data_IF_205539517161
#
_entry.id   IF_205539517161
#
_cell.length_a   1.000
_cell.length_b   1.000
_cell.length_c   1.000
_cell.angle_alpha   90.00
_cell.angle_beta   90.00
_cell.angle_gamma   90.00
#
_symmetry.space_group_name_H-M   'P 1'
#
loop_
_entity.id
_entity.type
_entity.pdbx_description
1 polymer ?
#
# COMPACT_ATOMS: atom_id res chain seq x y z
N UNK A 1 -40.63 -53.98 -11.13
CA UNK A 1 -41.87 -53.48 -9.99
C UNK A 1 -41.30 -51.97 -10.21
N UNK A 2 -42.10 -50.85 -11.45
CA UNK A 2 -42.88 -50.32 -10.64
C UNK A 2 -43.37 -49.61 -9.45
N UNK A 3 -43.72 -48.38 -9.29
CA UNK A 3 -43.84 -47.67 -9.86
C UNK A 3 -44.00 -45.87 -9.66
N UNK A 4 -43.88 -45.16 -10.24
CA UNK A 4 -44.22 -43.72 -10.65
C UNK A 4 -44.86 -43.10 -9.69
N UNK A 5 -44.28 -41.59 -9.17
CA UNK A 5 -45.72 -40.70 -9.47
C UNK A 5 -45.10 -39.04 -9.45
N UNK A 6 -45.76 -38.85 -10.70
CA UNK A 6 -45.84 -37.76 -11.65
C UNK A 6 -47.10 -36.39 -10.80
N UNK A 7 -46.90 -35.47 -10.18
CA UNK A 7 -47.75 -34.21 -10.04
C UNK A 7 -47.30 -33.36 -9.63
N UNK A 8 -47.34 -31.75 -9.86
CA UNK A 8 -47.84 -30.98 -10.75
C UNK A 8 -48.15 -29.63 -11.11
N UNK A 9 -48.03 -29.03 -12.16
CA UNK A 9 -47.92 -27.79 -12.20
C UNK A 9 -49.06 -26.72 -11.82
N UNK A 10 -48.42 -25.66 -11.11
CA UNK A 10 -49.83 -24.61 -11.17
C UNK A 10 -48.24 -23.17 -11.43
N UNK A 11 -49.07 -22.81 -12.98
CA UNK A 11 -48.82 -21.37 -12.98
C UNK A 11 -49.66 -20.42 -11.98
N UNK A 12 -49.02 -19.27 -11.87
CA UNK A 12 -49.84 -18.38 -11.33
C UNK A 12 -49.34 -16.58 -11.86
N UNK A 13 -49.74 -16.22 -13.06
CA UNK A 13 -49.74 -14.91 -13.21
C UNK A 13 -50.82 -14.01 -12.38
N UNK A 14 -50.39 -12.70 -12.47
CA UNK A 14 -51.22 -11.88 -12.35
C UNK A 14 -50.48 -11.02 -12.89
N UNK A 15 -51.73 -10.29 -14.04
CA UNK A 15 -51.87 -8.93 -14.86
C UNK A 15 -51.67 -7.72 -14.08
N UNK A 16 -50.81 -6.37 -14.57
CA UNK A 16 -51.14 -5.80 -14.83
C UNK A 16 -52.39 -4.45 -14.10
N UNK A 17 -51.77 -3.61 -13.39
CA UNK A 17 -53.02 -2.23 -13.94
C UNK A 17 -52.36 -0.99 -12.72
N UNK A 18 -50.93 0.07 -13.34
CA UNK A 18 -51.14 0.73 -11.84
C UNK A 18 -50.93 2.10 -13.07
N UNK A 19 -52.00 2.75 -13.87
CA UNK A 19 -52.41 3.94 -14.45
C UNK A 19 -51.15 5.03 -14.03
N UNK A 20 -50.61 5.44 -14.94
CA UNK A 20 -49.86 6.78 -15.33
C UNK A 20 -51.40 8.17 -15.30
N UNK A 21 -51.76 8.69 -14.95
CA UNK A 21 -51.83 10.24 -15.05
C UNK A 21 -50.68 11.29 -15.09
N UNK A 22 -51.08 12.11 -16.05
CA UNK A 22 -50.18 13.21 -16.67
C UNK A 22 -49.69 14.79 -16.20
N UNK A 23 -48.66 15.33 -15.86
CA UNK A 23 -48.31 16.39 -15.59
C UNK A 23 -48.38 17.32 -16.47
N UNK A 24 -48.49 17.59 -17.39
CA UNK A 24 -48.10 19.09 -18.49
C UNK A 24 -47.10 19.92 -18.30
N UNK A 25 -46.03 20.22 -19.28
CA UNK A 25 -44.67 20.93 -19.27
C UNK A 25 -45.03 22.58 -19.06
N UNK A 26 -43.68 22.85 -18.81
CA UNK A 26 -43.10 24.45 -19.05
C UNK A 26 -42.35 24.67 -17.33
N UNK A 27 -41.08 24.34 -17.46
CA UNK A 27 -40.08 25.63 -17.72
C UNK A 27 -39.08 25.14 -18.13
N UNK A 28 -37.93 25.34 -19.19
CA UNK A 28 -37.21 26.14 -19.78
C UNK A 28 -36.54 26.59 -18.76
N UNK A 29 -35.62 26.29 -17.86
CA UNK A 29 -33.94 26.94 -17.21
C UNK A 29 -32.87 26.25 -18.47
N UNK A 30 -32.23 27.55 -18.87
CA UNK A 30 -30.76 27.73 -19.33
C UNK A 30 -29.54 27.45 -18.69
N UNK A 31 -28.64 26.82 -18.95
CA UNK A 31 -27.81 26.16 -18.78
C UNK A 31 -26.84 28.27 -17.74
N UNK A 32 -27.03 28.22 -16.41
CA UNK A 32 -25.62 28.92 -16.00
C UNK A 32 -24.13 28.49 -15.87
N UNK A 33 -23.23 29.74 -16.63
CA UNK A 33 -21.83 29.35 -16.72
C UNK A 33 -21.29 29.17 -15.28
N UNK A 34 -20.70 28.01 -14.53
CA UNK A 34 -20.06 28.03 -13.79
C UNK A 34 -18.38 28.73 -14.30
N UNK A 35 -18.12 30.04 -13.82
CA UNK A 35 -17.38 30.70 -14.21
C UNK A 35 -16.17 29.77 -13.59
N UNK A 36 -15.34 29.54 -14.68
CA UNK A 36 -13.80 28.88 -13.57
C UNK A 36 -12.82 30.23 -13.30
N UNK A 37 -13.03 31.14 -12.04
CA UNK A 37 -12.01 31.63 -11.64
C UNK A 37 -12.61 31.90 -10.22
N UNK A 38 -11.23 31.83 -9.91
CA UNK A 38 -11.36 31.85 -7.84
C UNK A 38 -12.18 30.92 -6.89
N UNK A 39 -11.46 29.78 -6.69
CA UNK A 39 -11.33 28.65 -5.61
C UNK A 39 -9.90 28.30 -5.55
N UNK A 40 -8.88 28.98 -5.94
CA UNK A 40 -7.45 28.13 -5.19
C UNK A 40 -7.18 29.38 -3.99
N UNK A 41 -7.72 29.13 -2.89
CA UNK A 41 -7.21 28.93 -1.54
C UNK A 41 -6.47 27.56 -0.85
N UNK A 42 -5.48 27.18 -1.46
CA UNK A 42 -4.57 26.13 -1.34
C UNK A 42 -4.46 26.64 0.83
N UNK A 43 -4.96 25.76 1.01
CA UNK A 43 -4.76 25.70 2.43
C UNK A 43 -3.35 25.44 2.60
N UNK A 44 -2.42 26.50 2.72
CA UNK A 44 -0.81 26.12 2.58
C UNK A 44 -0.71 25.31 4.08
N UNK A 45 -0.89 23.97 4.61
CA UNK A 45 0.21 23.41 5.57
C UNK A 45 0.96 23.48 5.09
N UNK A 46 2.07 24.70 5.43
CA UNK A 46 3.37 24.52 5.51
C UNK A 46 3.25 23.82 7.08
N UNK A 47 3.85 22.79 7.24
CA UNK A 47 4.07 21.72 8.38
C UNK A 47 5.37 22.10 8.69
N UNK A 48 6.21 22.78 9.30
CA UNK A 48 7.53 22.62 9.74
C UNK A 48 7.66 21.04 9.96
N UNK A 49 8.71 20.83 8.48
CA UNK A 49 9.06 19.57 8.06
C UNK A 49 9.67 19.62 9.78
N UNK A 50 9.66 18.64 10.82
CA UNK A 50 10.47 17.52 11.43
C UNK A 50 10.91 17.01 10.60
N UNK A 51 12.31 17.27 10.86
CA UNK A 51 13.62 16.48 9.53
C UNK A 51 13.36 15.38 9.57
N UNK A 52 13.23 15.04 8.20
CA UNK A 52 12.69 14.32 7.27
C UNK A 52 13.07 12.77 8.05
N UNK A 53 12.18 12.07 8.11
CA UNK A 53 12.75 10.81 8.99
C UNK A 53 12.78 9.61 7.78
N UNK A 54 12.91 10.43 6.83
CA UNK A 54 13.44 9.18 5.61
C UNK A 54 15.04 9.96 5.00
N UNK A 55 15.53 8.55 5.13
CA UNK A 55 16.75 9.56 4.59
C UNK A 55 17.23 10.72 3.44
N UNK A 56 17.51 11.65 3.84
CA UNK A 56 18.65 12.44 3.30
C UNK A 56 19.45 12.02 2.62
N UNK A 57 19.72 12.48 1.35
CA UNK A 57 21.24 12.01 0.70
C UNK A 57 22.73 12.04 1.63
N UNK A 58 22.70 11.22 2.38
CA UNK A 58 24.19 11.15 3.49
C UNK A 58 24.74 9.79 3.68
N UNK A 59 25.27 9.92 2.64
CA UNK A 59 26.16 8.47 3.05
C UNK A 59 26.15 7.87 4.08
N UNK A 60 25.33 6.26 3.26
CA UNK A 60 24.91 5.36 4.53
C UNK A 60 24.08 4.00 3.78
N UNK A 61 24.42 3.25 3.22
CA UNK A 61 23.88 2.13 2.16
C UNK A 61 22.11 3.37 1.82
N UNK A 62 21.70 4.19 1.21
CA UNK A 62 20.59 3.93 0.14
C UNK A 62 20.34 2.67 -0.28
N UNK A 63 19.38 2.33 -0.12
CA UNK A 63 18.52 1.37 -1.07
C UNK A 63 17.65 1.66 -2.37
N UNK A 64 19.24 1.95 -2.90
CA UNK A 64 18.72 2.30 -4.49
C UNK A 64 17.59 1.60 -5.17
N UNK A 65 16.71 2.83 -5.77
CA UNK A 65 15.74 1.67 -7.44
C UNK A 65 16.69 1.52 -8.17
N UNK A 66 15.75 0.62 -8.56
CA UNK A 66 16.62 -0.16 -9.67
C UNK A 66 16.18 0.49 -11.23
N UNK A 67 15.86 1.97 -11.58
CA UNK A 67 15.48 2.68 -11.88
C UNK A 67 16.47 4.11 -12.03
N UNK A 68 17.14 4.49 -13.10
CA UNK A 68 17.88 5.55 -13.61
C UNK A 68 17.20 6.56 -13.41
N UNK A 69 17.68 7.81 -13.19
CA UNK A 69 17.27 9.12 -12.33
C UNK A 69 16.50 9.38 -13.48
N UNK A 70 16.73 9.26 -15.15
CA UNK A 70 15.83 9.74 -15.94
C UNK A 70 14.52 9.00 -16.12
N UNK A 71 14.42 7.41 -15.64
CA UNK A 71 13.80 6.63 -15.68
C UNK A 71 12.52 7.16 -14.36
N UNK A 72 13.05 7.63 -13.43
CA UNK A 72 12.40 7.55 -11.98
C UNK A 72 11.71 9.06 -12.42
N UNK A 73 11.99 9.85 -13.24
CA UNK A 73 11.02 11.20 -13.78
C UNK A 73 9.62 10.77 -14.63
N UNK A 74 9.77 9.74 -15.58
CA UNK A 74 8.70 9.44 -16.32
C UNK A 74 7.71 8.86 -15.77
N UNK A 75 5.94 8.92 -16.03
CA UNK A 75 5.13 8.80 -15.31
C UNK A 75 5.08 7.44 -14.65
N UNK A 76 5.52 6.39 -15.43
CA UNK A 76 5.33 4.96 -14.94
C UNK A 76 6.54 4.77 -14.23
N UNK A 77 7.63 5.43 -14.22
CA UNK A 77 8.72 5.32 -13.18
C UNK A 77 8.34 6.04 -11.48
N UNK A 78 7.39 6.91 -12.07
CA UNK A 78 6.76 7.50 -10.53
C UNK A 78 5.59 6.90 -10.33
N UNK A 79 5.00 6.09 -10.70
CA UNK A 79 3.92 4.82 -10.84
C UNK A 79 4.16 3.77 -9.62
N UNK A 80 5.51 3.42 -10.30
CA UNK A 80 6.08 2.56 -9.50
C UNK A 80 6.98 2.44 -8.24
N UNK A 81 7.49 3.58 -8.41
CA UNK A 81 8.25 4.48 -7.09
C UNK A 81 6.77 4.28 -5.89
N UNK A 82 6.00 4.95 -6.61
CA UNK A 82 4.96 5.06 -5.71
C UNK A 82 4.43 3.84 -4.72
N UNK A 83 3.45 3.04 -5.35
CA UNK A 83 4.08 1.41 -5.14
C UNK A 83 4.95 1.00 -3.93
N UNK A 84 6.44 1.38 -3.95
CA UNK A 84 7.53 0.36 -3.47
C UNK A 84 7.95 1.12 -2.83
N UNK A 85 7.85 2.22 -2.55
CA UNK A 85 8.62 3.17 -1.54
C UNK A 85 7.91 3.00 -0.39
N UNK A 86 6.60 2.57 -0.39
CA UNK A 86 6.32 2.30 1.42
C UNK A 86 6.34 1.50 1.61
N UNK A 87 7.15 0.25 0.80
CA UNK A 87 7.45 -1.05 1.13
C UNK A 87 8.98 -0.90 1.49
N UNK A 88 9.69 -0.18 0.54
CA UNK A 88 10.93 0.15 1.29
C UNK A 88 11.33 1.10 2.61
N UNK A 89 10.60 1.60 2.80
CA UNK A 89 10.69 3.03 4.04
C UNK A 89 9.77 1.68 4.99
N UNK A 90 8.81 0.61 5.31
CA UNK A 90 8.69 -0.28 5.87
C UNK A 90 9.72 -1.27 6.36
N UNK A 91 10.37 -1.67 5.21
CA UNK A 91 12.07 -2.48 5.76
C UNK A 91 12.63 -1.36 6.76
N UNK A 92 13.35 -0.29 6.26
CA UNK A 92 14.25 0.61 6.75
C UNK A 92 13.64 0.75 8.22
N UNK A 93 12.45 0.79 8.49
CA UNK A 93 12.02 1.23 9.70
C UNK A 93 11.92 0.14 10.43
N UNK A 94 11.78 -1.35 10.40
CA UNK A 94 12.05 -2.54 11.14
C UNK A 94 13.42 -2.77 11.27
N UNK A 95 14.42 -2.42 10.39
CA UNK A 95 15.97 -2.78 10.77
C UNK A 95 15.84 -1.44 11.64
N UNK A 96 15.91 -0.10 11.60
CA UNK A 96 16.31 0.59 12.58
C UNK A 96 15.84 0.31 13.78
N UNK A 97 14.62 -0.15 14.22
CA UNK A 97 13.97 -0.35 15.55
C UNK A 97 14.86 -1.79 15.96
N UNK A 98 15.19 -2.69 15.18
CA UNK A 98 15.65 -3.88 15.65
C UNK A 98 17.50 -3.52 15.99
N UNK A 99 17.89 -2.86 15.28
CA UNK A 99 19.35 -2.16 15.78
C UNK A 99 19.16 -1.26 17.11
N UNK A 100 18.22 -0.71 17.34
CA UNK A 100 18.10 0.33 18.13
C UNK A 100 17.72 -0.70 19.60
N UNK A 101 17.18 -2.02 19.27
CA UNK A 101 16.70 -3.09 20.49
C UNK A 101 18.04 -3.77 20.83
N UNK A 102 18.74 -4.03 20.19
CA UNK A 102 19.70 -5.51 20.07
C UNK A 102 21.23 -4.00 20.77
N UNK A 103 20.79 -2.66 20.95
CA UNK A 103 22.12 -1.76 21.67
C UNK A 103 21.22 -1.44 22.80
N UNK A 104 19.92 -1.52 23.05
CA UNK A 104 18.84 -1.47 24.23
C UNK A 104 19.73 -1.84 25.83
N UNK A 105 19.60 -1.30 26.34
CA UNK A 105 19.78 -1.89 27.47
C UNK A 105 17.83 -1.78 28.41
N UNK A 106 16.73 -1.22 27.65
CA UNK A 106 15.50 -1.51 28.47
C UNK A 106 14.94 -2.66 27.81
N UNK A 107 14.00 -3.01 28.54
CA UNK A 107 13.14 -4.17 28.31
C UNK A 107 12.26 -3.82 26.54
N UNK A 108 12.79 -4.74 25.55
CA UNK A 108 12.17 -4.72 24.12
C UNK A 108 10.65 -4.61 24.40
N UNK A 109 9.99 -5.60 25.40
CA UNK A 109 8.36 -6.32 25.20
C UNK A 109 7.45 -5.22 24.13
N UNK A 110 7.50 -3.85 24.77
CA UNK A 110 6.49 -3.12 24.66
C UNK A 110 6.56 -2.28 22.78
N UNK A 111 8.18 -2.37 22.53
CA UNK A 111 8.46 -1.70 20.99
C UNK A 111 8.35 -3.10 20.55
N UNK A 112 8.45 -4.79 20.58
CA UNK A 112 8.23 -5.31 19.95
C UNK A 112 6.55 -6.16 19.94
N UNK A 113 5.82 -5.61 20.79
CA UNK A 113 4.53 -5.98 20.60
C UNK A 113 3.55 -4.93 19.66
N UNK A 114 4.43 -3.46 19.49
CA UNK A 114 4.03 -2.61 18.88
C UNK A 114 4.81 -2.54 17.45
N UNK A 115 5.94 -3.39 17.33
CA UNK A 115 5.80 -3.89 16.09
C UNK A 115 5.31 -5.44 15.23
N UNK A 116 5.23 -6.17 16.05
CA UNK A 116 4.50 -7.32 15.12
C UNK A 116 3.19 -6.95 14.96
N UNK A 117 2.52 -6.06 16.04
CA UNK A 117 1.25 -5.65 15.70
C UNK A 117 1.31 -4.72 14.52
N UNK A 118 1.62 -4.04 14.26
CA UNK A 118 2.13 -2.71 13.02
C UNK A 118 2.20 -3.94 11.74
N UNK A 119 3.42 -4.69 11.90
CA UNK A 119 3.95 -5.38 11.01
C UNK A 119 3.01 -6.30 10.11
N UNK A 120 1.99 -7.26 11.25
CA UNK A 120 0.97 -7.78 10.49
C UNK A 120 -0.42 -7.61 9.69
N UNK A 121 -0.69 -5.73 10.62
CA UNK A 121 -2.08 -5.71 10.54
C UNK A 121 -1.77 -4.51 9.07
N UNK A 122 -0.67 -3.82 8.88
CA UNK A 122 -0.14 -3.06 7.97
C UNK A 122 1.03 -3.12 6.77
N UNK A 123 2.35 -3.77 7.67
CA UNK A 123 3.12 -4.29 5.94
C UNK A 123 2.58 -5.35 4.99
N UNK A 124 2.58 -6.84 6.27
CA UNK A 124 2.09 -7.97 5.59
C UNK A 124 0.60 -7.61 4.70
N UNK A 125 -0.16 -6.85 5.21
CA UNK A 125 -1.06 -6.52 3.98
C UNK A 125 -0.85 -5.87 2.89
N UNK A 126 -0.44 -4.95 3.57
CA UNK A 126 0.70 -4.23 1.80
C UNK A 126 1.41 -5.21 0.72
N UNK A 127 2.21 -5.81 1.36
CA UNK A 127 2.79 -6.69 0.41
C UNK A 127 2.16 -7.63 -0.58
N UNK A 128 1.04 -8.46 0.58
CA UNK A 128 0.24 -9.37 -0.03
C UNK A 128 -0.74 -8.33 -1.31
N UNK A 129 -0.91 -7.03 -0.69
CA UNK A 129 -2.10 -6.49 -1.87
C UNK A 129 -1.00 -5.92 -3.09
N UNK A 130 -0.19 -5.58 -3.02
CA UNK A 130 0.74 -5.33 -4.01
C UNK A 130 1.21 -6.51 -5.22
N UNK A 131 1.62 -7.71 -4.70
CA UNK A 131 1.05 -9.27 -4.99
C UNK A 131 0.01 -9.28 -6.12
N UNK A 132 -1.00 -9.59 -5.20
CA UNK A 132 -2.23 -9.22 -6.11
C UNK A 132 -2.87 -8.14 -6.87
N UNK A 133 -2.08 -7.09 -7.24
CA UNK A 133 -2.37 -5.94 -7.62
C UNK A 133 -1.42 -6.25 -8.90
N UNK A 134 -0.32 -6.41 -9.01
CA UNK A 134 0.81 -7.03 -9.95
C UNK A 134 0.37 -8.03 -10.81
N UNK A 135 0.03 -9.25 -9.98
CA UNK A 135 -0.26 -10.57 -10.52
C UNK A 135 -1.64 -10.84 -11.24
N UNK A 136 -2.51 -9.84 -10.66
CA UNK A 136 -4.06 -10.52 -11.34
C UNK A 136 -4.54 -8.99 -11.57
N UNK A 137 -3.93 -7.95 -11.28
CA UNK A 137 -4.65 -6.56 -12.59
C UNK A 137 -3.17 -6.18 -13.59
N UNK A 138 -2.04 -6.05 -13.34
CA UNK A 138 -1.29 -5.61 -14.42
C UNK A 138 -0.58 -6.96 -15.38
N UNK A 139 -0.38 -8.04 -15.06
CA UNK A 139 0.42 -8.81 -15.61
C UNK A 139 -0.33 -9.25 -16.61
N UNK A 140 -1.99 -9.45 -16.71
CA UNK A 140 -3.03 -9.16 -18.18
C UNK A 140 -2.48 -8.74 -19.08
N UNK A 141 -2.42 -7.13 -18.92
CA UNK A 141 -1.91 -6.42 -19.83
C UNK A 141 -0.79 -5.85 -20.46
N UNK A 142 0.13 -6.33 -19.43
CA UNK A 142 1.54 -6.20 -19.40
C UNK A 142 2.06 -7.36 -20.38
N UNK A 143 2.83 -7.06 -21.58
CA UNK A 143 3.21 -7.98 -22.31
C UNK A 143 4.98 -8.85 -22.38
N UNK A 144 4.71 -9.07 -20.95
CA UNK A 144 5.75 -9.72 -20.36
C UNK A 144 6.20 -11.42 -20.39
N UNK A 145 7.42 -12.41 -20.77
CA UNK A 145 7.27 -13.66 -20.64
C UNK A 145 7.10 -14.11 -19.58
N UNK A 146 6.41 -15.57 -19.89
CA UNK A 146 6.00 -16.44 -19.09
C UNK A 146 6.88 -16.47 -17.91
N UNK A 147 8.03 -16.72 -18.18
CA UNK A 147 9.43 -17.26 -16.99
C UNK A 147 9.75 -15.77 -16.68
N UNK A 148 9.45 -14.29 -16.64
CA UNK A 148 9.33 -13.35 -15.94
C UNK A 148 8.07 -13.33 -14.85
N UNK A 149 6.84 -13.69 -15.41
CA UNK A 149 6.13 -13.29 -14.59
C UNK A 149 5.93 -14.64 -13.44
N UNK A 150 6.84 -15.62 -14.08
CA UNK A 150 6.62 -16.74 -12.77
C UNK A 150 7.77 -16.13 -11.98
N UNK A 151 8.96 -15.90 -12.25
CA UNK A 151 10.18 -15.29 -10.86
C UNK A 151 9.72 -14.35 -10.40
N UNK A 152 8.59 -13.31 -10.49
CA UNK A 152 8.28 -12.36 -9.90
C UNK A 152 7.12 -13.10 -8.79
N UNK A 153 6.16 -13.99 -9.25
CA UNK A 153 5.29 -14.89 -8.31
C UNK A 153 6.08 -15.53 -7.34
N UNK A 154 7.15 -16.25 -7.63
CA UNK A 154 7.54 -17.17 -6.89
C UNK A 154 8.51 -16.18 -5.38
N UNK A 155 9.31 -15.06 -6.21
CA UNK A 155 9.53 -13.78 -5.24
C UNK A 155 9.11 -13.36 -3.97
N UNK A 156 7.33 -13.52 -4.47
CA UNK A 156 6.77 -12.49 -3.96
C UNK A 156 6.36 -13.75 -2.91
N UNK A 157 5.87 -15.51 -2.83
CA UNK A 157 6.31 -16.71 -2.52
C UNK A 157 6.75 -16.99 -1.54
N UNK A 158 8.16 -16.71 -1.64
CA UNK A 158 9.26 -16.49 -0.67
C UNK A 158 9.00 -15.77 0.00
N UNK A 159 9.05 -14.06 -0.46
CA UNK A 159 8.82 -13.13 1.02
C UNK A 159 7.99 -13.53 1.45
N UNK A 160 6.39 -14.08 1.45
CA UNK A 160 5.34 -14.05 1.72
C UNK A 160 5.80 -15.15 2.78
N UNK A 161 6.20 -16.19 2.51
CA UNK A 161 6.95 -17.28 3.98
C UNK A 161 7.79 -16.85 4.69
N UNK A 162 9.10 -15.86 4.22
CA UNK A 162 9.75 -15.44 5.23
C UNK A 162 9.02 -14.49 6.46
N UNK A 163 7.70 -13.81 5.93
CA UNK A 163 7.15 -12.55 6.18
C UNK A 163 5.94 -13.52 7.60
N UNK A 164 6.09 -14.34 7.02
CA UNK A 164 5.40 -15.42 8.33
C UNK A 164 6.35 -15.94 9.40
N UNK A 165 7.03 -16.44 8.96
CA UNK A 165 8.26 -16.87 9.92
C UNK A 165 8.37 -15.92 10.91
N UNK A 166 8.71 -14.69 10.46
CA UNK A 166 9.65 -13.67 11.42
C UNK A 166 8.00 -13.30 12.54
N UNK A 167 6.57 -13.17 12.07
CA UNK A 167 5.63 -12.83 12.45
C UNK A 167 5.47 -14.60 13.92
N UNK A 168 5.51 -15.45 13.40
CA UNK A 168 5.89 -16.64 14.03
C UNK A 168 6.54 -16.64 15.68
N UNK A 169 7.92 -16.01 15.12
CA UNK A 169 8.57 -15.50 16.08
C UNK A 169 7.99 -14.92 17.59
N UNK A 170 6.83 -14.21 17.21
CA UNK A 170 6.11 -13.47 18.16
C UNK A 170 5.34 -14.44 19.07
N UNK A 171 5.10 -15.89 18.39
CA UNK A 171 4.48 -16.77 19.69
C UNK A 171 4.93 -17.49 20.82
N UNK A 172 6.68 -17.65 20.63
CA UNK A 172 7.23 -17.53 21.10
C UNK A 172 7.47 -16.39 22.52
N UNK A 173 7.30 -15.54 22.05
CA UNK A 173 6.96 -14.11 23.11
C UNK A 173 5.65 -14.33 24.20
N UNK A 174 4.92 -14.86 23.18
CA UNK A 174 2.92 -14.93 23.63
C UNK A 174 2.91 -16.27 25.08
N UNK A 175 3.99 -16.85 24.64
CA UNK A 175 3.85 -18.42 25.40
C UNK A 175 4.81 -18.24 26.67
N UNK A 176 5.60 -17.48 26.59
CA UNK A 176 6.50 -16.84 28.13
C UNK A 176 6.76 -15.30 27.82
N UNK A 177 6.25 -14.28 28.57
CA UNK A 177 6.57 -13.27 28.79
C UNK A 177 7.56 -12.89 29.55
N UNK A 178 8.02 -13.71 30.07
CA UNK A 178 9.72 -13.27 30.76
C UNK A 178 10.58 -13.97 30.15
N UNK A 179 10.39 -14.57 28.88
CA UNK A 179 11.26 -14.81 27.78
C UNK A 179 12.67 -14.17 27.57
N UNK A 180 12.21 -12.38 27.53
CA UNK A 180 13.21 -11.34 27.65
C UNK A 180 13.61 -10.80 28.53
N UNK A 181 13.47 -11.37 29.53
CA UNK A 181 13.91 -11.04 31.01
C UNK A 181 15.43 -11.55 31.32
N UNK A 182 15.46 -12.37 30.46
CA UNK A 182 16.67 -13.38 30.35
C UNK A 182 17.79 -12.79 28.76
N UNK A 183 18.78 -12.11 29.36
CA UNK A 183 19.72 -11.34 28.53
C UNK A 183 20.32 -12.28 26.86
N UNK A 184 20.51 -13.65 27.82
CA UNK A 184 20.78 -14.71 26.55
C UNK A 184 19.64 -14.82 25.32
N UNK A 185 18.60 -15.15 25.98
CA UNK A 185 17.34 -15.40 25.64
C UNK A 185 16.96 -13.93 24.24
N UNK A 186 16.85 -13.34 25.19
CA UNK A 186 16.77 -11.72 24.60
C UNK A 186 17.71 -11.93 23.14
N UNK A 187 18.92 -11.43 23.49
CA UNK A 187 20.10 -11.35 22.60
C UNK A 187 19.85 -12.39 20.86
N UNK A 188 19.65 -13.84 21.61
CA UNK A 188 19.26 -14.91 20.38
C UNK A 188 18.04 -14.72 19.62
N UNK A 189 17.27 -14.13 20.44
CA UNK A 189 16.10 -13.97 19.95
C UNK A 189 15.62 -11.97 18.95
N UNK A 190 16.71 -11.20 19.58
CA UNK A 190 16.60 -10.12 18.74
C UNK A 190 17.41 -10.24 17.63
N UNK A 191 18.77 -11.24 17.78
CA UNK A 191 19.64 -11.27 16.09
C UNK A 191 18.81 -12.29 15.41
N UNK A 192 18.18 -13.26 15.82
CA UNK A 192 16.95 -14.11 14.35
C UNK A 192 16.21 -12.91 14.29
N UNK A 193 15.78 -12.10 15.16
CA UNK A 193 14.74 -11.04 14.22
C UNK A 193 15.28 -10.26 13.49
N UNK A 194 16.78 -9.65 13.56
CA UNK A 194 17.63 -9.29 12.80
C UNK A 194 17.93 -9.67 11.55
N UNK A 195 18.54 -10.73 11.65
CA UNK A 195 19.04 -11.34 10.39
C UNK A 195 17.17 -11.60 9.63
N UNK A 196 16.46 -11.93 9.94
CA UNK A 196 15.25 -12.72 9.17
C UNK A 196 14.46 -11.26 8.64
N UNK A 197 14.53 -9.89 9.40
CA UNK A 197 14.12 -8.56 8.50
C UNK A 197 15.34 -8.15 7.77
N UNK A 198 16.76 -8.37 7.84
CA UNK A 198 17.63 -8.15 6.77
C UNK A 198 17.84 -9.08 6.09
N UNK A 199 17.22 -9.83 5.93
CA UNK A 199 17.15 -10.71 4.45
C UNK A 199 15.64 -10.74 3.99
N UNK A 200 14.73 -10.30 4.34
CA UNK A 200 13.23 -9.81 4.07
C UNK A 200 13.56 -8.54 3.46
N UNK A 201 14.90 -7.56 3.80
CA UNK A 201 14.66 -5.98 3.14
C UNK A 201 15.50 -6.82 1.46
N UNK A 202 16.72 -7.64 2.01
CA UNK A 202 17.39 -7.73 0.85
C UNK A 202 16.25 -8.63 -0.76
N UNK A 203 15.84 -9.68 -0.26
CA UNK A 203 14.69 -10.39 -1.11
C UNK A 203 13.67 -9.09 -1.60
N UNK A 204 13.10 -8.50 -1.06
CA UNK A 204 12.12 -7.89 -1.36
C UNK A 204 12.82 -6.26 -2.50
N UNK A 205 13.87 -5.77 -2.05
CA UNK A 205 14.70 -4.99 -2.58
C UNK A 205 15.24 -5.56 -4.05
N UNK A 206 15.50 -6.75 -4.20
CA UNK A 206 16.25 -7.66 -4.95
C UNK A 206 14.35 -7.80 -6.56
N UNK A 207 13.33 -8.28 -5.45
CA UNK A 207 12.36 -8.35 -6.17
C UNK A 207 11.56 -6.97 -7.14
N UNK A 208 11.79 -6.13 -6.22
CA UNK A 208 11.36 -4.56 -6.31
C UNK A 208 12.41 -3.98 -7.29
N UNK A 209 12.99 -4.27 -7.49
CA UNK A 209 14.27 -3.42 -8.76
C UNK A 209 13.77 -4.36 -9.78
N UNK A 210 13.58 -5.85 -9.51
CA UNK A 210 13.69 -6.62 -10.95
C UNK A 210 12.69 -6.14 -11.90
N UNK A 211 11.19 -5.76 -10.98
CA UNK A 211 9.75 -5.32 -11.15
C UNK A 211 10.20 -3.85 -11.94
N UNK A 212 10.82 -3.50 -11.57
CA UNK A 212 11.22 -2.08 -11.79
C UNK A 212 11.42 -1.61 -13.47
N UNK A 213 12.73 -2.66 -13.58
CA UNK A 213 13.33 -2.74 -14.88
C UNK A 213 12.61 -3.71 -15.49
N UNK A 214 11.56 -4.09 -15.18
CA UNK A 214 10.39 -4.94 -16.42
C UNK A 214 9.61 -4.71 -16.33
N UNK A 215 8.43 -3.81 -15.91
CA UNK A 215 7.40 -3.17 -15.72
C UNK A 215 7.82 -1.76 -16.39
N UNK A 216 8.54 -1.07 -16.06
CA UNK A 216 8.81 0.48 -16.47
C UNK A 216 8.82 0.19 -18.39
N UNK A 217 9.43 -0.48 -19.19
CA UNK A 217 9.28 -0.46 -20.34
C UNK A 217 8.43 -0.80 -20.79
N UNK A 218 7.59 -2.02 -19.94
CA UNK A 218 6.29 -3.10 -20.39
C UNK A 218 5.13 -2.23 -19.85
N UNK A 219 5.16 -1.13 -19.21
CA UNK A 219 4.07 -0.30 -19.04
C UNK A 219 3.98 1.00 -20.15
N UNK A 220 5.22 1.43 -20.22
CA UNK A 220 4.96 2.48 -21.54
C UNK A 220 4.70 2.20 -22.62
N UNK A 221 4.89 0.75 -22.96
CA UNK A 221 4.83 -0.06 -24.89
C UNK A 221 3.26 -0.31 -24.52
N UNK A 222 2.97 -0.56 -23.28
CA UNK A 222 0.82 -0.90 -23.70
C UNK A 222 0.22 0.00 -23.55
N UNK A 223 0.73 1.38 -22.51
CA UNK A 223 -0.17 2.23 -22.12
C UNK A 223 0.42 3.95 -22.11
N UNK A 224 -0.45 4.58 -22.90
CA UNK A 224 -0.30 6.35 -23.02
C UNK A 224 -0.41 6.31 -21.48
N UNK A 225 0.43 7.58 -21.20
CA UNK A 225 -0.03 7.98 -19.11
C UNK A 225 -1.47 8.26 -19.35
N UNK A 226 -1.73 9.17 -19.65
CA UNK A 226 -3.56 9.12 -19.99
C UNK A 226 -4.83 7.78 -20.37
N UNK A 227 -4.36 7.14 -20.51
CA UNK A 227 -4.94 5.97 -20.65
C UNK A 227 -4.90 4.92 -19.72
N UNK A 228 -3.54 4.93 -18.76
CA UNK A 228 -2.87 4.09 -17.58
C UNK A 228 -4.10 4.80 -16.41
N UNK A 229 -3.20 6.31 -16.63
CA UNK A 229 -4.67 7.13 -15.69
C UNK A 229 -5.84 7.16 -15.47
N UNK A 230 -6.46 7.27 -16.79
CA UNK A 230 -8.09 6.78 -16.39
C UNK A 230 -8.75 5.77 -16.42
N UNK A 231 -7.92 4.45 -16.70
CA UNK A 231 -8.19 3.13 -16.90
C UNK A 231 -7.93 2.23 -16.14
N UNK A 232 -6.60 2.60 -15.91
CA UNK A 232 -5.73 1.38 -14.72
C UNK A 232 -5.55 2.05 -13.63
N UNK A 233 -5.14 3.01 -13.25
CA UNK A 233 -5.38 3.78 -11.90
C UNK A 233 -6.34 3.65 -10.92
N UNK A 234 -7.61 3.67 -11.27
CA UNK A 234 -9.00 3.54 -10.64
C UNK A 234 -9.19 2.03 -10.35
N UNK A 235 -8.25 1.25 -11.30
CA UNK A 235 -9.17 -0.46 -10.94
C UNK A 235 -7.78 -1.07 -10.15
N UNK A 236 -6.44 -0.72 -9.88
CA UNK A 236 -5.68 -0.50 -8.68
C UNK A 236 -6.03 0.42 -7.63
N UNK A 237 -6.08 1.35 -7.12
CA UNK A 237 -7.12 1.82 -6.14
C UNK A 237 -7.94 1.50 -5.65
N UNK A 238 -8.62 0.55 -6.73
CA UNK A 238 -9.74 -0.11 -6.05
C UNK A 238 -9.41 -1.58 -5.41
N UNK A 239 -8.56 -2.14 -6.02
CA UNK A 239 -8.07 -3.29 -5.91
C UNK A 239 -6.90 -3.26 -4.10
N UNK A 240 -6.72 -1.78 -3.83
CA UNK A 240 -5.91 -1.63 -2.58
C UNK A 240 -7.06 -1.54 -1.36
N UNK A 241 -6.62 -2.60 -0.23
CA UNK A 241 -7.07 -3.00 0.95
C UNK A 241 -6.29 -3.03 2.10
N UNK A 242 -6.17 -2.51 3.41
CA UNK A 242 -7.01 -1.43 3.45
C UNK A 242 -6.47 0.10 3.01
N UNK A 243 -7.74 0.65 1.98
CA UNK A 243 -7.48 1.70 1.77
C UNK A 243 -7.11 2.87 2.96
N UNK A 244 -7.66 2.99 3.99
CA UNK A 244 -7.48 4.09 5.05
C UNK A 244 -5.88 4.32 5.95
N UNK A 245 -5.07 2.88 5.22
CA UNK A 245 -3.70 3.13 5.57
C UNK A 245 -3.11 2.73 4.46
N UNK A 246 -3.47 2.24 3.33
CA UNK A 246 -2.10 2.15 2.39
C UNK A 246 -2.15 3.66 1.48
N UNK A 247 -3.86 3.72 1.18
CA UNK A 247 -3.78 5.02 0.22
C UNK A 247 -2.97 6.58 0.65
N UNK A 248 -3.22 6.68 1.89
CA UNK A 248 -2.45 7.78 2.73
C UNK A 248 -0.55 7.67 2.39
N UNK A 249 -0.41 6.44 2.54
CA UNK A 249 1.19 5.87 2.86
C UNK A 249 1.41 6.20 1.32
N UNK A 250 0.95 5.63 0.61
CA UNK A 250 1.66 5.47 -1.09
C UNK A 250 1.64 7.04 -1.29
N UNK A 251 0.53 8.26 -0.89
CA UNK A 251 0.65 9.85 -1.11
C UNK A 251 1.53 10.21 -0.15
N UNK A 252 2.08 9.87 0.45
CA UNK A 252 2.77 10.77 1.52
C UNK A 252 4.13 10.51 0.88
N UNK A 253 4.58 8.97 0.56
CA UNK A 253 5.84 8.66 0.13
C UNK A 253 6.02 9.21 -1.03
N UNK A 254 5.16 9.29 -1.74
CA UNK A 254 4.99 10.14 -3.16
C UNK A 254 5.60 11.63 -3.38
N UNK A 255 5.39 12.33 -2.18
CA UNK A 255 5.64 13.45 -2.12
C UNK A 255 7.47 13.46 -2.24
N UNK A 256 8.14 12.72 -2.27
CA UNK A 256 9.81 13.13 -1.73
C UNK A 256 10.47 13.38 -3.34
N UNK A 257 9.77 12.49 -4.49
CA UNK A 257 10.75 13.19 -5.91
C UNK A 257 9.76 13.31 -6.74
N UNK A 258 8.43 14.35 -6.03
CA UNK A 258 7.43 14.59 -6.96
C UNK A 258 6.86 15.92 -6.55
N UNK A 259 7.78 16.81 -6.28
CA UNK A 259 8.12 17.84 -5.75
C UNK A 259 6.51 18.82 -6.52
N UNK A 260 5.47 18.76 -6.28
CA UNK A 260 3.81 19.49 -6.60
C UNK A 260 3.15 18.49 -7.29
N UNK A 261 3.64 18.02 -8.82
CA UNK A 261 2.97 17.63 -9.69
C UNK A 261 2.05 16.14 -9.77
N UNK A 262 2.71 15.05 -8.94
CA UNK A 262 1.64 14.00 -9.28
C UNK A 262 1.01 13.33 -7.77
N UNK A 263 1.92 14.58 -6.30
CA UNK A 263 0.77 13.88 -5.34
C UNK A 263 -0.85 14.43 -5.94
N UNK A 264 -1.15 15.50 -6.83
CA UNK A 264 -1.71 16.30 -7.46
C UNK A 264 -2.46 14.62 -8.21
N UNK A 265 -1.49 13.90 -9.37
CA UNK A 265 -2.03 12.83 -10.02
C UNK A 265 -2.63 11.89 -9.28
N UNK A 266 -1.93 11.51 -8.07
CA UNK A 266 -2.60 10.00 -7.28
C UNK A 266 -3.66 10.66 -6.43
N UNK A 267 -4.26 11.79 -6.02
CA UNK A 267 -5.45 12.50 -5.64
C UNK A 267 -5.93 12.78 -6.64
N UNK A 268 -6.02 12.63 -7.89
CA UNK A 268 -6.96 13.05 -9.11
C UNK A 268 -7.21 11.96 -9.23
N UNK A 269 -6.70 10.87 -9.29
CA UNK A 269 -6.87 9.40 -9.84
C UNK A 269 -8.01 8.80 -9.09
N UNK A 270 -8.48 9.12 -7.33
CA UNK A 270 -8.98 8.82 -6.54
C UNK A 270 -10.30 9.42 -7.17
N UNK A 271 -11.49 8.45 -6.95
CA UNK A 271 -13.12 9.04 -7.07
C UNK A 271 -12.96 9.82 -6.08
N UNK A 272 -14.44 10.54 -6.31
CA UNK A 272 -14.76 11.72 -5.26
C UNK A 272 -14.94 11.33 -4.01
N UNK A 273 -15.65 10.11 -4.12
CA UNK A 273 -15.83 9.80 -2.52
C UNK A 273 -14.73 9.60 -2.08
N UNK A 274 -13.57 8.78 -2.45
CA UNK A 274 -12.41 8.17 -2.12
C UNK A 274 -11.32 9.63 -1.76
N UNK A 275 -11.49 11.06 -2.38
CA UNK A 275 -11.08 12.05 -2.33
C UNK A 275 -11.41 12.63 -1.08
N UNK A 276 -13.07 12.42 -0.72
CA UNK A 276 -13.70 13.29 0.81
C UNK A 276 -13.06 12.41 1.34
N UNK A 277 -13.34 10.95 1.47
CA UNK A 277 -12.94 9.65 2.77
C UNK A 277 -11.67 10.13 2.86
N UNK A 278 -11.02 10.26 1.96
CA UNK A 278 -8.91 10.59 2.22
C UNK A 278 -8.69 11.96 2.91
N UNK A 279 -9.86 12.88 2.86
CA UNK A 279 -9.55 14.02 3.45
C UNK A 279 -9.79 14.35 5.10
N UNK A 280 -11.29 13.49 5.22
CA UNK A 280 -11.65 13.38 6.36
C UNK A 280 -11.25 12.45 7.11
N UNK A 281 -11.20 11.32 6.75
CA UNK A 281 -10.96 10.27 7.99
C UNK A 281 -9.92 9.42 7.83
N UNK A 282 -9.24 8.99 5.85
CA UNK A 282 -7.99 7.80 6.04
C UNK A 282 -6.59 8.69 6.57
N UNK A 283 -6.78 10.04 5.87
CA UNK A 283 -5.27 10.45 6.37
C UNK A 283 -5.14 10.39 8.16
N UNK A 284 -6.10 10.95 8.59
CA UNK A 284 -6.09 10.76 10.33
C UNK A 284 -6.27 9.34 10.72
N UNK A 285 -6.68 8.53 9.90
CA UNK A 285 -6.00 6.91 10.58
C UNK A 285 -5.19 6.49 10.43
N UNK A 286 -4.30 6.76 9.25
CA UNK A 286 -3.21 6.33 8.74
C UNK A 286 -1.95 6.96 9.82
N UNK A 287 -1.74 8.41 9.93
CA UNK A 287 -1.75 9.00 10.83
C UNK A 287 -1.17 8.67 12.37
N UNK A 288 -2.54 8.27 12.58
CA UNK A 288 -2.62 7.58 14.23
C UNK A 288 -1.83 5.92 14.47
N UNK A 289 -2.45 5.26 13.09
CA UNK A 289 -2.45 4.06 13.38
C UNK A 289 -1.03 3.62 12.69
N UNK A 290 -1.25 3.94 11.90
CA UNK A 290 0.76 3.96 10.67
C UNK A 290 1.68 4.85 11.12
N UNK A 291 1.52 5.75 10.65
CA UNK A 291 3.05 6.85 10.83
C UNK A 291 3.43 7.16 12.18
N UNK A 292 2.66 7.12 13.61
CA UNK A 292 3.06 7.27 14.87
C UNK A 292 3.85 6.10 15.58
N UNK A 293 3.17 5.06 14.98
CA UNK A 293 4.19 3.70 15.30
C UNK A 293 5.32 3.65 14.97
N UNK A 294 5.17 4.05 13.34
CA UNK A 294 6.71 3.33 12.62
C UNK A 294 7.39 4.83 13.99
N UNK A 295 7.08 6.01 13.59
CA UNK A 295 7.84 6.73 14.48
C UNK A 295 8.39 6.70 15.76
N UNK A 296 7.95 5.66 16.99
CA UNK A 296 8.09 5.29 18.10
C UNK A 296 9.15 4.22 17.70
N UNK A 297 8.94 3.38 16.55
CA UNK A 297 10.15 2.52 16.81
C UNK A 297 11.51 3.21 15.81
N UNK A 298 11.43 4.31 15.49
CA UNK A 298 12.64 4.55 15.26
C UNK A 298 13.47 5.40 16.00
N UNK A 299 12.64 6.13 16.25
CA UNK A 299 13.20 6.68 18.50
C UNK A 299 12.24 6.76 19.71
N UNK A 300 12.88 5.07 20.12
CA UNK A 300 12.15 4.44 21.03
C UNK A 300 12.01 5.12 22.06
N UNK A 301 13.41 6.02 22.63
CA UNK A 301 13.66 6.51 23.67
C UNK A 301 12.92 7.80 23.94
N UNK A 302 12.47 8.58 22.66
CA UNK A 302 11.38 10.05 22.66
C UNK A 302 9.95 9.75 22.93
N UNK A 303 9.52 8.66 23.81
CA UNK A 303 7.85 8.55 23.77
C UNK A 303 8.00 7.58 25.22
#
# INVERSE_FOLDING_TARGET
>A
MQTDRIRGNRLGRPDNSLTITPVSPGQVLSPCPFDHRKSNQEMNYSFKTSKSLMPAKSSGTAVSSGLSDIESQQWNGKFLLGLHEPMRHSIFIMNSLVNCLVNSTSPPAKALFTFFRWYRKYVMVYIKCQYRVKTKLLFPFLRLRYNEKLRITESYADIIALMEKILEGKNSLCVNPKYLNDETRKSVFLTRIQEDTQTLGAMLNQTLNAEEKLFHPALSRTFTEDEFVKYMMPRIFQSIRPKRAMIPWIIECSKLWDQQRGTFAYKNALSFVDRTLYRLFWYRHWRKNVLVPMQSMVAPDIV
#
